data_IF_438803882503
#
_entry.id   IF_438803882503
#
_cell.length_a   1.000
_cell.length_b   1.000
_cell.length_c   1.000
_cell.angle_alpha   90.00
_cell.angle_beta   90.00
_cell.angle_gamma   90.00
#
_symmetry.space_group_name_H-M   'P 1'
#
loop_
_entity.id
_entity.type
_entity.pdbx_description
1 polymer ?
#
# COMPACT_ATOMS: atom_id res chain seq x y z
N UNK A 1 -29.91 52.89 50.74
CA UNK A 1 -29.42 53.11 49.26
C UNK A 1 -28.02 52.03 49.04
N UNK A 2 -28.25 51.02 48.86
CA UNK A 2 -27.05 49.69 48.55
C UNK A 2 -27.07 49.79 46.99
N UNK A 3 -25.99 50.42 46.54
CA UNK A 3 -25.82 49.88 44.62
C UNK A 3 -25.29 48.16 44.98
N UNK A 4 -25.76 47.94 43.76
CA UNK A 4 -25.48 46.61 43.85
C UNK A 4 -24.35 46.77 42.11
N UNK A 5 -23.35 45.99 42.39
CA UNK A 5 -21.74 46.06 41.08
C UNK A 5 -22.40 44.98 40.86
N UNK A 6 -22.83 45.32 39.46
CA UNK A 6 -23.51 43.95 38.35
C UNK A 6 -21.43 43.31 37.84
N UNK A 7 -21.49 42.20 38.51
CA UNK A 7 -20.27 41.20 37.80
C UNK A 7 -20.29 41.09 36.33
N UNK A 8 -20.28 41.12 35.24
CA UNK A 8 -20.02 40.82 33.65
C UNK A 8 -19.35 39.38 33.61
N UNK A 9 -19.84 38.48 33.11
CA UNK A 9 -18.83 37.48 33.81
C UNK A 9 -18.07 37.13 31.95
N UNK A 10 -17.02 37.52 31.83
CA UNK A 10 -16.39 37.06 30.47
C UNK A 10 -16.12 35.70 30.20
N UNK A 11 -16.72 35.76 29.11
CA UNK A 11 -16.69 34.10 28.21
C UNK A 11 -15.51 33.68 27.82
N UNK A 12 -15.28 32.49 27.84
CA UNK A 12 -13.44 32.49 27.71
C UNK A 12 -13.81 32.09 26.10
N UNK A 13 -12.70 33.25 25.86
CA UNK A 13 -12.06 33.10 24.53
C UNK A 13 -11.56 31.66 23.98
N UNK A 14 -12.06 30.58 23.07
CA UNK A 14 -11.08 29.71 22.68
C UNK A 14 -10.04 30.31 22.05
N UNK A 15 -9.25 30.39 22.02
CA UNK A 15 -8.18 30.56 21.35
C UNK A 15 -7.57 29.14 20.59
N UNK A 16 -8.42 29.53 19.30
CA UNK A 16 -7.58 28.35 18.58
C UNK A 16 -5.93 28.84 17.70
N UNK A 17 -5.26 27.86 18.42
CA UNK A 17 -4.19 27.81 18.11
C UNK A 17 -3.52 28.09 16.25
N UNK A 18 -3.75 28.86 15.77
CA UNK A 18 -3.01 29.08 14.39
C UNK A 18 -1.58 29.13 14.33
N UNK A 19 -1.45 27.84 14.06
CA UNK A 19 -0.17 26.79 13.10
C UNK A 19 0.20 28.31 12.56
N UNK A 20 1.78 28.74 12.86
CA UNK A 20 2.32 29.67 12.08
C UNK A 20 2.20 29.15 10.51
N UNK A 21 1.64 30.24 9.47
CA UNK A 21 1.61 30.37 7.98
C UNK A 21 3.16 29.70 7.71
N UNK A 22 3.87 28.81 7.21
CA UNK A 22 4.96 28.38 6.88
C UNK A 22 5.21 26.80 7.04
N UNK A 23 4.38 26.00 7.82
CA UNK A 23 4.49 24.66 8.03
C UNK A 23 4.23 23.36 7.47
N UNK A 24 3.26 23.58 6.67
CA UNK A 24 2.38 22.74 6.22
C UNK A 24 3.70 22.36 4.93
N UNK A 25 3.81 21.19 4.29
CA UNK A 25 4.79 20.31 4.02
C UNK A 25 3.89 19.79 3.26
N UNK A 26 4.24 18.99 2.10
CA UNK A 26 4.29 17.66 1.23
C UNK A 26 3.98 16.45 1.95
N UNK A 27 5.28 16.17 3.02
CA UNK A 27 5.46 15.09 3.75
C UNK A 27 4.40 15.30 4.83
N UNK A 28 4.16 16.24 5.32
CA UNK A 28 3.01 16.55 6.13
C UNK A 28 1.68 15.82 5.82
N UNK A 29 1.33 16.01 4.64
CA UNK A 29 -0.03 15.99 4.08
C UNK A 29 0.30 14.30 3.91
N UNK A 30 1.39 13.48 3.06
CA UNK A 30 1.51 12.70 2.72
C UNK A 30 1.54 11.36 4.24
N UNK A 31 1.83 12.12 5.17
CA UNK A 31 1.83 11.07 6.27
C UNK A 31 0.67 11.46 7.22
N UNK A 32 -0.05 12.50 6.91
CA UNK A 32 -1.27 12.33 7.56
C UNK A 32 -2.44 11.47 6.72
N UNK A 33 -2.01 11.04 5.68
CA UNK A 33 -2.87 10.77 4.15
C UNK A 33 -2.39 9.11 4.81
N UNK A 34 -1.71 8.72 5.07
CA UNK A 34 -0.98 6.85 5.84
C UNK A 34 -1.90 6.89 6.91
N UNK A 35 -1.77 8.12 7.58
CA UNK A 35 -2.17 7.60 9.19
C UNK A 35 -3.90 7.49 9.29
N UNK A 36 -4.75 8.41 8.12
CA UNK A 36 -5.88 8.25 8.14
C UNK A 36 -6.16 7.08 7.22
N UNK A 37 -5.38 6.50 6.00
CA UNK A 37 -5.63 5.21 5.69
C UNK A 37 -5.13 3.95 6.33
N UNK A 38 -4.06 4.36 7.04
CA UNK A 38 -4.23 2.85 8.40
C UNK A 38 -5.75 2.51 9.38
N UNK A 39 -5.86 4.06 9.86
CA UNK A 39 -7.40 3.69 10.80
C UNK A 39 -8.58 3.66 9.76
N UNK A 40 -8.59 4.11 8.67
CA UNK A 40 -9.98 3.50 8.02
C UNK A 40 -9.93 2.91 6.51
N UNK A 41 -9.28 3.72 5.56
CA UNK A 41 -9.15 2.65 4.31
C UNK A 41 -8.83 3.99 2.82
N UNK A 42 -8.24 3.86 1.73
CA UNK A 42 -7.66 4.38 1.34
C UNK A 42 -8.70 5.03 0.28
N UNK A 43 -9.96 4.35 0.04
CA UNK A 43 -11.53 4.31 -0.46
C UNK A 43 -11.70 5.32 0.27
N UNK A 44 -11.45 5.89 1.68
CA UNK A 44 -12.36 6.85 2.26
C UNK A 44 -11.06 8.08 2.54
N UNK A 45 -10.45 7.91 2.13
CA UNK A 45 -9.08 9.06 1.95
C UNK A 45 -9.68 10.81 0.49
N UNK A 46 -9.76 11.13 1.55
CA UNK A 46 -9.97 12.54 0.76
C UNK A 46 -9.14 14.12 0.90
N UNK A 47 -8.66 15.10 -0.24
CA UNK A 47 -8.22 16.73 0.41
C UNK A 47 -9.40 17.08 1.64
N UNK A 48 -10.21 16.80 1.66
CA UNK A 48 -11.31 17.82 2.86
C UNK A 48 -10.83 16.92 3.70
N UNK A 49 -10.55 15.31 4.32
CA UNK A 49 -10.48 15.02 5.28
C UNK A 49 -9.11 15.14 5.82
N UNK A 50 -7.91 15.17 4.81
CA UNK A 50 -6.38 15.36 5.32
C UNK A 50 -6.56 17.19 5.58
N UNK A 51 -7.11 17.65 5.18
CA UNK A 51 -7.09 19.11 5.55
C UNK A 51 -7.84 19.03 6.88
N UNK A 52 -9.00 18.12 7.15
CA UNK A 52 -9.36 18.61 8.19
C UNK A 52 -8.69 18.04 9.31
N UNK A 53 -7.75 16.96 9.30
CA UNK A 53 -7.15 16.55 10.65
C UNK A 53 -6.00 17.32 10.70
N UNK A 54 -5.54 17.69 9.50
CA UNK A 54 -3.71 19.02 9.57
C UNK A 54 -4.20 20.24 10.27
N UNK A 55 -5.81 20.63 10.43
CA UNK A 55 -6.46 22.05 10.72
C UNK A 55 -5.74 23.14 10.08
N UNK A 56 -5.75 22.87 8.78
CA UNK A 56 -5.63 23.51 7.43
C UNK A 56 -6.73 23.77 7.12
N UNK A 57 -6.91 24.96 5.99
CA UNK A 57 -7.88 25.19 4.65
C UNK A 57 -7.68 24.05 4.03
N UNK A 58 -8.75 23.18 3.13
CA UNK A 58 -8.31 22.95 1.66
C UNK A 58 -7.45 23.36 0.54
N UNK A 59 -7.75 24.66 0.64
CA UNK A 59 -6.51 25.44 -0.29
C UNK A 59 -5.48 25.74 -0.16
N UNK A 60 -5.03 25.37 1.48
CA UNK A 60 -3.85 25.09 1.50
C UNK A 60 -2.96 23.74 1.18
N UNK A 61 -3.68 22.97 1.31
CA UNK A 61 -3.35 21.43 0.81
C UNK A 61 -2.94 21.55 -1.30
N UNK A 62 -3.92 22.06 -1.87
CA UNK A 62 -4.18 21.90 -2.99
C UNK A 62 -2.64 22.69 -3.70
N UNK A 63 -2.03 23.78 -2.83
CA UNK A 63 -0.89 24.67 -3.19
C UNK A 63 0.49 23.07 -3.35
N UNK A 64 0.43 21.78 -2.14
CA UNK A 64 1.44 21.02 -2.27
C UNK A 64 0.87 19.59 -3.44
N UNK A 65 -0.38 19.14 -3.32
CA UNK A 65 -1.27 18.08 -4.09
C UNK A 65 -2.18 18.56 -4.63
N UNK A 66 -2.36 19.14 -6.26
CA UNK A 66 -3.52 19.02 -6.84
C UNK A 66 -4.85 18.50 -6.69
N UNK A 67 -4.97 17.20 -6.76
CA UNK A 67 -6.21 16.12 -7.00
C UNK A 67 -5.87 15.08 -5.95
N UNK A 68 -6.90 14.40 -5.46
CA UNK A 68 -6.37 12.36 -4.85
C UNK A 68 -5.78 11.74 -5.51
N UNK A 69 -5.71 11.62 -7.21
CA UNK A 69 -4.46 11.12 -7.81
C UNK A 69 -3.08 11.58 -7.30
N UNK A 70 -2.79 12.92 -7.72
CA UNK A 70 -1.83 12.91 -7.12
C UNK A 70 -1.12 12.80 -6.04
N UNK A 71 -2.43 12.67 -4.67
CA UNK A 71 -1.74 12.65 -3.47
C UNK A 71 -1.56 11.08 -3.04
N UNK A 72 -2.26 10.28 -4.03
CA UNK A 72 -2.31 8.59 -3.96
C UNK A 72 -0.71 8.21 -4.80
N UNK A 73 -0.57 9.15 -5.54
CA UNK A 73 1.16 8.48 -6.31
C UNK A 73 2.05 9.31 -5.23
N UNK A 74 1.89 10.41 -4.59
CA UNK A 74 3.28 10.62 -3.32
C UNK A 74 3.39 9.60 -2.40
N UNK A 75 1.69 8.92 -1.98
CA UNK A 75 2.27 7.75 -1.10
C UNK A 75 2.61 6.54 -1.67
N UNK A 76 2.06 6.45 -2.71
CA UNK A 76 2.98 5.10 -3.46
C UNK A 76 4.48 5.23 -3.27
N UNK A 77 4.76 6.41 -4.09
CA UNK A 77 6.38 6.83 -4.22
C UNK A 77 6.97 6.63 -2.35
N UNK A 78 6.40 7.14 -1.23
CA UNK A 78 6.98 6.90 -0.29
C UNK A 78 7.06 5.94 0.38
N UNK A 79 5.76 4.86 0.35
CA UNK A 79 5.73 3.79 0.53
C UNK A 79 6.61 2.74 -0.19
N UNK A 80 6.69 3.18 -1.55
CA UNK A 80 7.89 2.04 -2.21
C UNK A 80 9.19 2.80 -1.82
N UNK A 81 9.67 3.61 -1.46
CA UNK A 81 10.96 4.22 -0.80
C UNK A 81 11.59 3.72 0.93
N UNK A 82 9.99 3.49 1.42
CA UNK A 82 10.00 3.07 2.55
C UNK A 82 10.53 1.53 2.99
N UNK A 83 9.49 0.66 2.15
CA UNK A 83 9.46 -0.95 1.81
C UNK A 83 10.71 -1.41 1.47
N UNK A 84 11.20 -0.71 0.57
CA UNK A 84 12.42 -1.61 -0.15
C UNK A 84 11.92 -2.85 -0.77
N UNK A 85 11.63 -2.03 -2.60
CA UNK A 85 11.19 -3.48 -3.37
C UNK A 85 11.92 -3.99 -3.37
N UNK A 86 12.46 -6.04 -3.29
CA UNK A 86 13.42 -6.58 -3.36
C UNK A 86 14.05 -5.99 -4.92
N UNK A 87 15.25 -5.60 -5.32
CA UNK A 87 15.54 -6.11 -6.53
C UNK A 87 15.70 -7.48 -6.95
N UNK A 88 16.04 -7.80 -8.29
CA UNK A 88 15.89 -8.78 -8.46
C UNK A 88 17.78 -8.79 -8.95
N UNK A 89 18.11 -10.22 -8.46
CA UNK A 89 19.37 -10.79 -8.48
C UNK A 89 19.92 -12.02 -9.58
N UNK A 90 20.55 -11.80 -10.67
CA UNK A 90 21.04 -12.24 -11.13
C UNK A 90 21.90 -13.52 -10.80
N UNK A 91 21.86 -14.86 -11.44
CA UNK A 91 22.59 -16.33 -11.08
C UNK A 91 22.89 -16.97 -12.03
N UNK A 92 23.52 -17.99 -12.29
CA UNK A 92 23.38 -18.71 -13.03
C UNK A 92 22.17 -19.78 -12.85
N UNK A 93 21.92 -20.14 -12.00
CA UNK A 93 20.84 -20.61 -11.12
C UNK A 93 19.25 -19.80 -11.22
N UNK A 94 18.66 -18.89 -12.71
CA UNK A 94 17.24 -18.48 -12.65
C UNK A 94 16.15 -18.72 -11.39
N UNK A 95 16.27 -20.11 -11.68
CA UNK A 95 15.34 -20.67 -11.04
C UNK A 95 15.49 -20.09 -9.41
N UNK A 96 16.35 -20.04 -8.66
CA UNK A 96 16.72 -19.68 -7.26
C UNK A 96 16.15 -17.96 -7.34
N UNK A 97 16.74 -17.43 -8.68
CA UNK A 97 17.22 -15.91 -8.50
C UNK A 97 15.36 -15.53 -9.05
N UNK A 98 15.06 -15.88 -9.60
CA UNK A 98 13.50 -16.32 -9.26
C UNK A 98 12.04 -16.30 -8.38
N UNK A 99 12.55 -17.24 -7.59
CA UNK A 99 12.28 -17.56 -6.11
C UNK A 99 12.35 -16.46 -5.66
N UNK A 100 13.62 -16.48 -5.10
CA UNK A 100 13.99 -15.05 -3.71
C UNK A 100 13.43 -13.82 -4.45
N UNK A 101 13.17 -13.51 -5.34
CA UNK A 101 12.31 -12.49 -6.19
C UNK A 101 10.93 -12.33 -5.94
N UNK A 102 10.46 -13.72 -6.27
CA UNK A 102 9.01 -13.82 -5.94
C UNK A 102 8.89 -13.54 -4.53
N UNK A 103 9.32 -14.64 -3.24
CA UNK A 103 9.39 -14.37 -2.26
C UNK A 103 9.40 -12.83 -1.44
N UNK A 104 10.76 -12.18 -2.13
CA UNK A 104 10.73 -10.77 -1.58
C UNK A 104 9.47 -10.35 -1.61
N UNK A 105 9.16 -9.93 -2.92
CA UNK A 105 7.96 -9.13 -3.23
C UNK A 105 6.90 -9.56 -2.41
N UNK A 106 6.50 -10.92 -2.59
CA UNK A 106 5.13 -11.28 -1.59
C UNK A 106 5.45 -10.53 0.30
N UNK A 107 6.79 -10.79 0.60
CA UNK A 107 7.04 -10.46 1.93
C UNK A 107 6.36 -9.08 2.01
N UNK A 108 7.08 -8.37 1.34
CA UNK A 108 7.02 -6.70 1.16
C UNK A 108 5.75 -6.37 1.09
N UNK A 109 4.92 -6.69 0.43
CA UNK A 109 3.65 -6.31 -0.09
C UNK A 109 2.40 -6.93 1.29
N UNK A 110 3.15 -8.45 1.88
CA UNK A 110 2.18 -8.83 2.81
C UNK A 110 2.46 -7.73 4.07
N UNK A 111 3.46 -7.32 4.40
CA UNK A 111 4.04 -6.56 5.27
C UNK A 111 3.52 -4.86 5.52
N UNK A 112 3.16 -4.45 3.90
CA UNK A 112 2.62 -3.07 4.31
C UNK A 112 1.22 -3.30 3.15
N UNK A 113 0.20 -3.24 4.04
CA UNK A 113 -1.21 -3.30 3.82
C UNK A 113 -1.49 -1.81 3.19
N UNK A 114 -1.16 -0.89 2.75
CA UNK A 114 -1.55 0.49 2.32
C UNK A 114 -0.68 0.57 0.94
N UNK A 115 0.81 -0.06 1.06
CA UNK A 115 1.32 -0.27 -0.36
C UNK A 115 0.53 -1.17 -1.13
N UNK A 116 0.09 -2.16 -0.65
CA UNK A 116 -1.06 -3.59 -1.17
C UNK A 116 -2.30 -2.59 -2.01
N UNK A 117 -2.85 -1.99 -1.16
CA UNK A 117 -4.22 -1.33 -1.87
C UNK A 117 -3.91 -0.33 -2.34
N UNK A 118 -2.89 0.55 -2.71
CA UNK A 118 -2.38 1.59 -3.45
C UNK A 118 -1.66 0.84 -4.82
N UNK A 119 -0.80 -0.12 -4.64
CA UNK A 119 -0.50 -0.72 -6.20
C UNK A 119 -1.47 -1.82 -6.89
N UNK A 120 -1.67 -3.27 -5.70
CA UNK A 120 -2.88 -3.92 -6.28
C UNK A 120 -4.05 -3.90 -6.73
N UNK A 121 -4.33 -3.23 -5.45
CA UNK A 121 -6.19 -3.34 -5.22
C UNK A 121 -6.70 -1.42 -5.95
N UNK A 122 -5.98 -0.67 -6.24
CA UNK A 122 -6.14 0.57 -7.14
C UNK A 122 -5.10 0.76 -8.08
N UNK A 123 -3.94 -0.15 -8.47
CA UNK A 123 -3.62 0.37 -9.51
C UNK A 123 -3.12 1.48 -9.64
N UNK A 124 -2.63 2.10 -8.67
CA UNK A 124 -2.52 3.68 -8.11
C UNK A 124 -0.81 3.37 -8.69
N UNK A 125 -0.46 3.22 -9.98
CA UNK A 125 0.81 3.26 -10.30
C UNK A 125 1.80 4.73 -10.77
N UNK A 126 2.45 5.01 -9.49
CA UNK A 126 2.96 6.39 -9.94
C UNK A 126 4.31 6.07 -11.09
N UNK A 127 4.70 7.18 -11.94
CA UNK A 127 5.59 7.28 -12.70
C UNK A 127 6.89 6.18 -12.53
N UNK A 128 7.27 6.23 -10.88
CA UNK A 128 8.32 5.51 -10.11
C UNK A 128 7.93 4.12 -10.29
N UNK A 129 6.84 4.08 -9.34
CA UNK A 129 6.25 2.69 -9.77
C UNK A 129 6.09 1.37 -10.68
N UNK A 130 6.03 2.49 -11.72
CA UNK A 130 5.28 1.75 -13.22
C UNK A 130 7.22 1.66 -13.24
N UNK A 131 8.22 2.20 -13.08
CA UNK A 131 9.74 2.16 -13.89
C UNK A 131 10.27 0.90 -13.01
N UNK A 132 10.02 1.09 -11.51
CA UNK A 132 10.95 0.04 -10.92
C UNK A 132 9.65 -1.42 -11.40
N UNK A 133 9.20 -1.68 -11.46
CA UNK A 133 8.30 -2.38 -11.91
C UNK A 133 9.41 -3.36 -12.91
N UNK A 134 9.06 -2.44 -13.94
CA UNK A 134 9.11 -2.43 -15.75
C UNK A 134 11.17 -3.39 -15.72
N UNK A 135 11.90 -2.55 -14.46
CA UNK A 135 13.29 -2.66 -14.62
C UNK A 135 13.65 -4.00 -13.82
N UNK A 136 12.30 -4.37 -12.72
CA UNK A 136 12.90 -5.80 -12.44
C UNK A 136 12.36 -6.69 -12.95
N UNK A 137 11.42 -6.47 -13.53
CA UNK A 137 11.13 -7.39 -14.98
C UNK A 137 11.46 -8.03 -16.01
N UNK A 138 12.50 -6.67 -16.34
CA UNK A 138 13.28 -6.77 -17.20
C UNK A 138 14.71 -7.66 -17.15
N UNK A 139 15.35 -7.04 -15.93
CA UNK A 139 16.28 -7.84 -15.25
C UNK A 139 16.10 -9.47 -15.11
N UNK A 140 14.42 -10.07 -14.48
CA UNK A 140 14.80 -11.37 -14.77
C UNK A 140 13.94 -11.98 -15.77
N UNK A 141 13.47 -11.70 -16.96
CA UNK A 141 13.50 -12.42 -17.80
C UNK A 141 14.90 -12.67 -18.62
N UNK A 142 15.64 -11.13 -18.91
CA UNK A 142 16.95 -11.09 -19.32
C UNK A 142 17.91 -12.03 -18.61
N UNK A 143 18.02 -12.86 -17.42
CA UNK A 143 18.39 -13.47 -16.65
C UNK A 143 18.25 -14.98 -16.77
N UNK A 144 16.97 -15.23 -17.36
CA UNK A 144 16.22 -16.68 -17.71
C UNK A 144 16.77 -16.74 -19.02
N UNK A 145 16.66 -15.83 -19.81
CA UNK A 145 17.85 -16.08 -21.24
C UNK A 145 19.04 -16.04 -21.41
N UNK A 146 19.58 -15.81 -20.50
CA UNK A 146 20.83 -15.53 -20.42
C UNK A 146 21.42 -17.15 -19.86
N UNK A 147 20.50 -17.87 -19.26
CA UNK A 147 20.27 -19.17 -18.59
C UNK A 147 20.02 -19.92 -19.38
N UNK A 148 19.43 -19.63 -20.87
CA UNK A 148 19.07 -20.69 -21.95
C UNK A 148 17.80 -20.79 -22.35
N UNK A 149 16.46 -20.11 -21.46
CA UNK A 149 16.02 -20.01 -22.09
C UNK A 149 14.97 -19.15 -23.16
N UNK A 150 14.44 -19.93 -23.95
CA UNK A 150 13.87 -19.50 -25.46
C UNK A 150 12.88 -17.61 -25.06
N UNK A 151 12.61 -17.05 -25.43
CA UNK A 151 12.46 -15.30 -25.21
C UNK A 151 10.76 -15.70 -24.47
N UNK A 152 9.95 -16.36 -25.35
CA UNK A 152 8.79 -16.76 -25.24
C UNK A 152 8.45 -17.57 -23.68
N UNK A 153 8.83 -18.43 -23.40
CA UNK A 153 9.21 -19.14 -22.48
C UNK A 153 9.64 -18.25 -21.19
N UNK A 154 10.37 -17.75 -21.39
CA UNK A 154 10.48 -16.98 -20.31
C UNK A 154 9.87 -15.52 -20.20
N UNK A 155 9.23 -14.84 -20.60
CA UNK A 155 7.99 -14.40 -20.47
C UNK A 155 6.90 -14.85 -20.08
N UNK A 156 6.57 -15.89 -20.43
CA UNK A 156 5.08 -16.93 -19.89
C UNK A 156 5.63 -16.91 -18.39
N UNK A 157 6.80 -17.63 -18.33
CA UNK A 157 7.18 -18.18 -16.95
C UNK A 157 7.47 -16.69 -15.66
N UNK A 158 8.15 -16.28 -15.82
CA UNK A 158 7.99 -14.48 -15.42
C UNK A 158 6.40 -14.20 -14.78
N UNK A 159 5.57 -14.31 -16.08
CA UNK A 159 3.98 -13.86 -15.99
C UNK A 159 2.97 -14.78 -15.37
N UNK A 160 3.32 -16.22 -15.29
CA UNK A 160 2.73 -17.19 -13.87
C UNK A 160 3.05 -16.87 -12.93
N UNK A 161 4.78 -16.21 -12.29
CA UNK A 161 5.15 -16.25 -11.08
C UNK A 161 4.46 -14.86 -10.54
N UNK A 162 4.51 -13.88 -11.69
CA UNK A 162 3.60 -12.77 -10.91
C UNK A 162 2.17 -12.49 -10.63
N UNK A 163 2.06 -13.94 -11.57
CA UNK A 163 0.00 -13.58 -11.29
C UNK A 163 -0.03 -14.74 -9.48
N UNK A 164 0.66 -15.55 -9.31
CA UNK A 164 0.55 -16.31 -8.31
C UNK A 164 1.27 -15.42 -7.33
N UNK A 165 2.38 -14.61 -7.27
CA UNK A 165 2.69 -13.41 -6.27
C UNK A 165 1.58 -12.76 -5.73
N UNK A 166 0.85 -11.83 -6.87
CA UNK A 166 -0.09 -11.66 -7.10
C UNK A 166 -1.89 -11.63 -6.27
N UNK A 167 -1.73 -13.13 -6.83
CA UNK A 167 -2.68 -13.50 -6.62
C UNK A 167 -2.99 -14.16 -4.90
N UNK A 168 -1.81 -14.48 -4.52
CA UNK A 168 -1.40 -14.81 -3.09
C UNK A 168 -1.77 -13.50 -2.28
N UNK A 169 -1.00 -12.49 -2.49
CA UNK A 169 -1.01 -11.13 -1.93
C UNK A 169 -2.20 -10.56 -1.82
N UNK A 170 -3.27 -10.78 -2.95
CA UNK A 170 -4.26 -10.06 -2.73
C UNK A 170 -5.48 -10.86 -1.97
N UNK A 171 -5.25 -12.42 -2.30
CA UNK A 171 -5.98 -13.37 -1.04
C UNK A 171 -6.07 -12.77 0.07
N UNK A 172 -4.99 -12.99 0.71
CA UNK A 172 -3.61 -12.36 2.08
C UNK A 172 -4.86 -11.01 2.43
N UNK A 173 -5.16 -10.27 1.59
CA UNK A 173 -5.34 -8.86 1.74
C UNK A 173 -6.99 -8.67 2.17
N UNK A 174 -7.51 -9.96 1.36
CA UNK A 174 -8.98 -9.87 1.23
C UNK A 174 -9.50 -10.66 2.69
N UNK A 175 -8.66 -11.86 2.80
CA UNK A 175 -8.99 -12.06 4.82
C UNK A 175 -8.53 -11.29 5.50
N UNK A 176 -7.59 -10.60 5.50
CA UNK A 176 -7.39 -9.35 6.43
C UNK A 176 -8.83 -8.44 6.97
N UNK A 177 -9.00 -7.42 5.58
CA UNK A 177 -10.01 -6.73 5.23
C UNK A 177 -11.45 -7.57 5.99
N UNK A 178 -11.90 -8.81 5.70
CA UNK A 178 -12.85 -9.76 5.76
C UNK A 178 -12.75 -9.46 7.64
N UNK A 179 -11.47 -10.13 7.98
CA UNK A 179 -11.57 -10.18 9.45
C UNK A 179 -11.48 -8.88 10.50
N UNK A 180 -11.56 -7.33 9.67
CA UNK A 180 -11.03 -6.30 10.10
C UNK A 180 -13.03 -6.04 9.98
N UNK A 181 -13.23 -6.38 9.03
CA UNK A 181 -15.24 -5.80 9.82
C UNK A 181 -16.23 -6.73 10.54
N UNK A 182 -15.57 -8.07 10.55
CA UNK A 182 -15.91 -9.38 11.47
C UNK A 182 -15.93 -9.07 12.96
N UNK A 183 -14.62 -8.09 13.43
CA UNK A 183 -14.20 -7.84 14.36
C UNK A 183 -15.42 -6.64 15.25
N UNK A 184 -15.59 -5.60 13.99
CA UNK A 184 -16.71 -4.37 14.58
C UNK A 184 -17.81 -5.13 14.63
N UNK A 185 -18.30 -5.81 13.64
CA UNK A 185 -19.64 -6.42 13.84
C UNK A 185 -20.04 -7.26 15.02
N UNK A 186 -19.01 -8.26 15.58
CA UNK A 186 -19.25 -9.43 16.39
C UNK A 186 -19.19 -9.06 17.62
N UNK A 187 -19.53 -7.60 17.68
CA UNK A 187 -20.16 -6.98 19.18
C UNK A 187 -21.96 -7.67 19.16
N UNK A 188 -22.15 -8.02 18.17
CA UNK A 188 -23.87 -8.37 18.27
C UNK A 188 -24.57 -9.33 17.40
N UNK A 189 -23.45 -9.95 16.99
CA UNK A 189 -24.66 -11.51 16.50
C UNK A 189 -23.67 -12.72 16.01
N UNK A 190 -23.94 -13.89 16.50
CA UNK A 190 -23.18 -15.29 15.94
C UNK A 190 -23.92 -15.30 14.96
N UNK A 191 -23.34 -15.43 13.49
CA UNK A 191 -23.51 -15.48 12.61
C UNK A 191 -22.38 -16.66 11.36
N UNK A 192 -22.89 -17.57 11.38
CA UNK A 192 -21.84 -18.50 10.56
C UNK A 192 -21.40 -18.05 9.16
N UNK A 193 -20.17 -17.44 8.77
CA UNK A 193 -19.63 -16.86 7.63
C UNK A 193 -18.43 -17.21 7.13
N UNK A 194 -18.72 -18.30 6.31
CA UNK A 194 -17.51 -19.16 5.92
C UNK A 194 -16.08 -17.75 5.30
N UNK A 195 -15.27 -17.72 6.30
CA UNK A 195 -14.27 -16.69 6.23
C UNK A 195 -13.42 -17.17 4.80
N UNK A 196 -12.71 -16.69 3.90
CA UNK A 196 -11.67 -17.02 3.30
C UNK A 196 -10.63 -17.70 3.71
N UNK A 197 -10.33 -18.71 3.21
CA UNK A 197 -8.90 -19.58 3.93
C UNK A 197 -7.73 -18.25 3.95
N UNK A 198 -7.00 -18.40 5.17
CA UNK A 198 -5.93 -17.50 5.15
C UNK A 198 -4.75 -18.13 3.69
N UNK A 199 -3.89 -17.61 2.79
CA UNK A 199 -3.05 -18.09 2.29
C UNK A 199 -2.14 -18.85 3.08
N UNK A 200 -1.72 -19.75 2.65
CA UNK A 200 -0.97 -20.66 3.41
C UNK A 200 0.72 -20.61 2.80
N UNK A 201 1.43 -20.51 3.77
CA UNK A 201 3.48 -20.07 3.19
C UNK A 201 3.42 -21.41 2.53
N UNK A 202 3.12 -22.31 2.76
CA UNK A 202 3.60 -23.84 2.26
C UNK A 202 2.52 -24.00 0.91
N UNK A 203 1.20 -23.65 0.63
CA UNK A 203 0.60 -23.95 -0.14
C UNK A 203 1.26 -22.64 -1.60
N UNK A 204 1.86 -21.49 -1.19
CA UNK A 204 2.26 -20.68 -2.18
C UNK A 204 4.07 -21.25 -2.56
N UNK A 205 4.64 -21.54 -1.51
CA UNK A 205 5.89 -22.11 -1.97
C UNK A 205 5.78 -23.98 -2.80
N UNK A 206 4.96 -24.52 -2.70
CA UNK A 206 4.70 -25.90 -2.90
C UNK A 206 3.68 -25.39 -4.95
N UNK A 207 2.86 -24.26 -4.90
CA UNK A 207 3.30 -23.51 -6.23
C UNK A 207 4.00 -22.93 -7.29
N UNK A 208 4.83 -21.83 -6.53
CA UNK A 208 6.10 -21.77 -6.84
C UNK A 208 6.80 -22.87 -7.29
N UNK A 209 6.84 -23.52 -6.91
CA UNK A 209 8.10 -24.68 -6.76
C UNK A 209 7.78 -25.46 -7.96
N UNK A 210 6.31 -25.53 -7.96
CA UNK A 210 6.23 -26.64 -9.49
C UNK A 210 5.82 -25.99 -10.37
N UNK A 211 5.64 -24.34 -10.47
CA UNK A 211 5.46 -23.76 -12.14
C UNK A 211 6.86 -23.88 -12.38
N UNK A 212 7.62 -23.50 -11.51
CA UNK A 212 9.36 -23.07 -11.92
C UNK A 212 9.68 -24.83 -12.56
N UNK A 213 9.21 -25.97 -11.42
CA UNK A 213 9.99 -27.75 -12.57
C UNK A 213 9.07 -27.48 -13.46
N UNK A 214 7.97 -27.40 -13.74
CA UNK A 214 7.60 -27.57 -15.16
C UNK A 214 7.96 -26.93 -16.09
N UNK A 215 8.67 -25.60 -16.02
CA UNK A 215 9.88 -25.12 -17.16
C UNK A 215 10.77 -26.21 -17.86
N UNK A 216 10.58 -26.44 -18.63
CA UNK A 216 12.38 -27.09 -19.56
C UNK A 216 13.51 -26.18 -19.50
N UNK A 217 14.57 -26.45 -19.63
CA UNK A 217 15.54 -26.14 -19.44
C UNK A 217 15.79 -25.31 -21.11
#
# INVERSE_FOLDING_TARGET
MRGEVRVQARKPQRQSVRRARGSLTEDAIVETAFAIAAESSIEELSIPLVAKSLGVGVTSIYWHVRNRSELLDAMTDRALRRSGLPAFTESDDWRESLKAHARGVRRTFLSDPVLTDLILIRGALSPLARRLGEQETQKAIANMIDCGLDEQTAHDTYSAVSELVRGSILLARLVQKHNAVQRTESADEGGFTSAPVPPDDRAFELLLTSVLASVAP
#
